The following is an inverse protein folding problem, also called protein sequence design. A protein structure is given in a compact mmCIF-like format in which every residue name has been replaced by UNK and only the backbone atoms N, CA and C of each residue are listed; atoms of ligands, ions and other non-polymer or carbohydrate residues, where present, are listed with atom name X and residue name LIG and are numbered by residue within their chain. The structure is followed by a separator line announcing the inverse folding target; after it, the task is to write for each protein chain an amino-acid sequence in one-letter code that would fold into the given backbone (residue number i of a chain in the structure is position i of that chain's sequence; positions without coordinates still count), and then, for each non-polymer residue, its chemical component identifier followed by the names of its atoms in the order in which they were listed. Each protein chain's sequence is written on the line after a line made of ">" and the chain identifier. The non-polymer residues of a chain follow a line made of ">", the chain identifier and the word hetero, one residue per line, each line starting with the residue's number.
data_IF_553104047131
#
_entry.id   IF_553104047131
#
_cell.length_a   1.000
_cell.length_b   1.000
_cell.length_c   1.000
_cell.angle_alpha   90.00
_cell.angle_beta   90.00
_cell.angle_gamma   90.00
#
_symmetry.space_group_name_H-M   'P 1'
#
loop_
_entity.id
_entity.type
_entity.pdbx_description
1 polymer ?
#
# COMPACT_ATOMS: atom_id res chain seq x y z
N UNK A 1 -27.81 -6.65 9.95
CA UNK A 1 -27.13 -6.40 10.86
C UNK A 1 -27.15 -5.09 11.41
N UNK A 2 -27.44 -4.78 12.62
CA UNK A 2 -27.76 -3.27 13.53
C UNK A 2 -26.30 -2.91 13.99
N UNK A 3 -26.11 -1.46 13.25
CA UNK A 3 -25.06 -0.46 13.73
C UNK A 3 -25.31 -0.66 15.08
N UNK A 4 -24.30 -0.71 16.42
CA UNK A 4 -24.16 -0.95 17.28
C UNK A 4 -24.36 -2.18 18.00
N UNK A 5 -25.05 -2.18 19.90
CA UNK A 5 -26.32 -3.41 20.32
C UNK A 5 -24.90 -4.76 20.68
N UNK A 6 -23.43 -4.49 20.71
CA UNK A 6 -22.81 -5.47 21.08
C UNK A 6 -21.98 -4.55 22.27
N UNK A 7 -21.57 -5.27 22.94
CA UNK A 7 -20.32 -4.75 23.88
C UNK A 7 -18.78 -5.49 23.24
N UNK A 8 -18.01 -4.41 23.43
CA UNK A 8 -16.37 -4.63 23.38
C UNK A 8 -15.91 -6.08 23.05
N UNK A 9 -16.33 -7.07 24.24
CA UNK A 9 -16.43 -8.38 24.42
C UNK A 9 -16.78 -9.08 23.93
N UNK A 10 -18.50 -9.16 23.99
CA UNK A 10 -19.40 -9.88 22.81
C UNK A 10 -18.37 -9.46 21.49
N UNK A 11 -18.51 -8.51 20.82
CA UNK A 11 -18.07 -8.05 19.84
C UNK A 11 -16.57 -8.92 19.25
N UNK A 12 -15.23 -8.76 19.80
CA UNK A 12 -14.32 -9.42 20.28
C UNK A 12 -14.10 -11.40 20.20
N UNK A 13 -15.38 -11.52 20.34
CA UNK A 13 -15.31 -13.21 21.14
C UNK A 13 -16.49 -13.57 19.84
N UNK A 14 -16.73 -12.61 18.90
CA UNK A 14 -17.11 -13.25 17.66
C UNK A 14 -16.04 -13.44 16.54
N UNK A 15 -15.40 -12.80 16.88
CA UNK A 15 -13.74 -13.15 15.83
C UNK A 15 -12.83 -14.15 16.20
N UNK A 16 -12.44 -14.75 15.22
CA UNK A 16 -11.35 -16.02 15.27
C UNK A 16 -10.05 -15.65 14.22
N UNK A 17 -9.32 -15.96 14.50
CA UNK A 17 -7.65 -16.98 13.90
C UNK A 17 -8.26 -16.54 12.17
N UNK A 18 -8.20 -15.99 11.45
CA UNK A 18 -8.28 -16.00 10.02
C UNK A 18 -6.78 -16.58 9.04
N UNK A 19 -5.30 -16.43 9.89
CA UNK A 19 -4.74 -17.10 8.87
C UNK A 19 -4.00 -18.51 8.71
N UNK A 20 -5.36 -19.37 8.92
CA UNK A 20 -5.05 -20.59 8.58
C UNK A 20 -5.03 -21.07 6.88
N UNK A 21 -3.77 -21.25 6.99
CA UNK A 21 -3.79 -21.95 5.00
C UNK A 21 -2.89 -20.32 4.46
N UNK A 22 -2.85 -18.84 5.00
CA UNK A 22 -1.91 -18.20 4.38
C UNK A 22 -0.38 -18.87 4.52
N UNK A 23 -0.24 -18.77 3.44
CA UNK A 23 1.70 -19.30 2.77
C UNK A 23 2.33 -17.93 2.67
N UNK A 24 3.84 -17.58 3.52
CA UNK A 24 4.63 -16.66 3.24
C UNK A 24 5.28 -17.20 1.47
N UNK A 25 5.45 -15.74 1.57
CA UNK A 25 6.37 -15.69 -0.10
C UNK A 25 7.71 -16.83 0.12
N UNK A 26 7.54 -18.13 -0.88
CA UNK A 26 9.04 -18.80 -0.91
C UNK A 26 10.12 -18.17 -1.30
N UNK A 27 10.93 -19.29 -1.58
CA UNK A 27 12.68 -18.65 -1.39
C UNK A 27 12.60 -18.67 -3.72
N UNK A 28 11.91 -19.32 -3.92
CA UNK A 28 11.71 -19.96 -5.42
C UNK A 28 11.32 -18.70 -6.07
N UNK A 29 10.12 -18.18 -5.36
CA UNK A 29 9.43 -16.73 -6.10
C UNK A 29 10.30 -15.43 -6.16
N UNK A 30 11.06 -15.01 -5.00
CA UNK A 30 11.95 -13.99 -4.91
C UNK A 30 12.98 -14.70 -6.00
N UNK A 31 13.86 -16.02 -6.32
CA UNK A 31 14.33 -15.96 -7.30
C UNK A 31 13.53 -15.56 -8.49
N UNK A 32 12.35 -15.97 -8.85
CA UNK A 32 11.83 -15.44 -10.25
C UNK A 32 11.65 -13.91 -10.08
N UNK A 33 11.37 -12.99 -9.32
CA UNK A 33 11.41 -12.19 -9.04
C UNK A 33 12.61 -11.09 -9.74
N UNK A 34 13.60 -11.47 -9.01
CA UNK A 34 15.27 -11.26 -9.92
C UNK A 34 15.62 -11.83 -10.87
N UNK A 35 15.04 -12.83 -11.52
CA UNK A 35 15.52 -13.34 -12.74
C UNK A 35 14.20 -12.24 -13.76
N UNK A 36 13.28 -12.07 -13.06
CA UNK A 36 12.32 -10.72 -14.24
C UNK A 36 13.08 -9.35 -14.27
N UNK A 37 13.40 -9.23 -13.08
CA UNK A 37 14.46 -7.86 -13.16
C UNK A 37 15.49 -7.94 -13.89
N UNK A 38 16.28 -9.12 -13.55
CA UNK A 38 17.58 -9.16 -14.39
C UNK A 38 17.25 -9.18 -16.14
N UNK A 39 16.04 -9.70 -16.56
CA UNK A 39 15.84 -9.98 -17.61
C UNK A 39 15.42 -8.48 -18.50
N UNK A 40 14.84 -7.58 -17.57
CA UNK A 40 14.19 -6.33 -17.60
C UNK A 40 15.53 -5.14 -17.96
N UNK A 41 16.42 -5.49 -16.88
CA UNK A 41 17.76 -4.81 -17.00
C UNK A 41 18.75 -5.03 -17.74
N UNK A 42 18.77 -6.27 -18.23
CA UNK A 42 19.32 -6.65 -19.91
C UNK A 42 18.63 -5.74 -21.31
N UNK A 43 17.30 -5.81 -20.97
CA UNK A 43 16.78 -5.23 -22.25
C UNK A 43 16.55 -3.80 -22.33
N UNK A 44 17.30 -2.67 -20.89
CA UNK A 44 17.56 -1.74 -20.83
C UNK A 44 18.61 -1.12 -20.77
N UNK A 45 19.56 -2.05 -20.92
CA UNK A 45 21.10 -2.01 -20.49
C UNK A 45 21.52 -1.01 -19.19
N UNK A 46 20.95 -1.51 -17.91
CA UNK A 46 20.62 -1.11 -16.32
C UNK A 46 21.89 -2.05 -16.30
N UNK A 47 23.04 -1.97 -15.92
CA UNK A 47 24.29 -2.77 -14.99
C UNK A 47 23.73 -3.46 -13.74
N UNK A 48 23.26 -2.81 -13.09
CA UNK A 48 22.87 -2.89 -11.51
C UNK A 48 21.68 -2.09 -10.63
N UNK A 49 21.36 -2.49 -10.17
CA UNK A 49 20.44 -1.54 -9.19
C UNK A 49 20.57 -1.87 -7.70
N UNK A 50 20.79 -0.91 -6.85
CA UNK A 50 21.12 -1.07 -4.94
C UNK A 50 19.41 -1.15 -4.90
N UNK A 51 19.18 -2.06 -3.98
CA UNK A 51 18.11 -2.36 -3.31
C UNK A 51 17.90 -2.10 -1.31
N UNK A 52 17.27 -0.92 -1.71
CA UNK A 52 17.67 -0.13 0.20
C UNK A 52 16.48 -1.37 0.88
N UNK A 53 17.37 -0.87 2.14
CA UNK A 53 16.46 -1.66 3.71
C UNK A 53 14.89 -1.63 3.00
N UNK A 54 14.09 -2.17 3.19
CA UNK A 54 12.46 -1.65 3.12
C UNK A 54 11.80 -2.91 2.31
N UNK A 55 10.72 -2.70 1.78
CA UNK A 55 9.97 -3.56 0.78
C UNK A 55 10.52 -3.80 -0.42
N UNK A 56 11.70 -2.61 -0.83
CA UNK A 56 12.22 -3.41 -2.25
C UNK A 56 12.98 -4.59 -2.08
N UNK A 57 14.12 -4.22 -0.80
CA UNK A 57 14.36 -5.49 0.12
C UNK A 57 14.05 -6.60 -0.28
N UNK A 58 13.24 -6.46 0.70
CA UNK A 58 12.45 -7.58 1.00
C UNK A 58 11.47 -8.44 -0.26
N UNK A 59 10.94 -7.83 -1.27
CA UNK A 59 10.50 -8.08 -2.57
C UNK A 59 11.41 -8.84 -3.46
N UNK A 60 12.31 -8.61 -3.37
CA UNK A 60 13.10 -9.50 -4.39
C UNK A 60 14.35 -10.41 -3.56
N UNK A 61 14.41 -10.40 -2.21
CA UNK A 61 15.60 -11.10 -1.44
C UNK A 61 14.54 -12.10 -0.48
N UNK A 62 13.54 -11.58 0.07
CA UNK A 62 13.30 -12.44 1.17
C UNK A 62 13.61 -11.42 2.44
N UNK A 63 14.39 -10.34 2.62
CA UNK A 63 15.40 -10.18 3.83
C UNK A 63 14.35 -9.25 4.21
N UNK A 64 13.84 -9.19 5.66
CA UNK A 64 13.33 -8.09 5.91
C UNK A 64 14.13 -7.40 7.39
N UNK A 65 14.72 -6.25 6.58
CA UNK A 65 15.25 -5.17 7.27
C UNK A 65 14.94 -3.63 7.00
N UNK A 66 14.49 -2.67 8.35
CA UNK A 66 14.36 -1.83 8.02
C UNK A 66 15.35 -0.35 8.27
N UNK A 67 14.98 0.40 6.94
CA UNK A 67 15.85 1.71 6.82
C UNK A 67 16.21 2.39 7.73
N UNK A 68 17.26 2.63 8.25
CA UNK A 68 18.02 3.56 9.43
C UNK A 68 19.31 4.32 8.48
N UNK A 69 19.97 4.93 9.33
CA UNK A 69 21.24 5.74 9.07
C UNK A 69 22.73 5.04 8.47
N UNK A 70 21.83 3.55 8.87
CA UNK A 70 23.33 2.57 8.11
C UNK A 70 22.99 2.51 6.86
N UNK A 71 23.49 2.56 6.14
CA UNK A 71 23.46 2.10 4.41
C UNK A 71 22.96 0.33 5.03
N UNK A 72 22.41 -0.10 4.87
CA UNK A 72 21.99 -2.09 4.81
C UNK A 72 21.21 -2.06 3.35
N UNK A 73 21.71 -2.81 2.67
CA UNK A 73 20.63 -3.40 1.48
C UNK A 73 20.98 -4.48 0.46
N UNK A 74 20.86 -4.49 -0.84
CA UNK A 74 22.01 -5.58 -1.90
C UNK A 74 22.00 -5.03 -2.99
N UNK A 75 22.85 -5.36 -3.56
CA UNK A 75 22.60 -4.96 -5.14
C UNK A 75 22.90 -6.25 -6.23
N UNK A 76 22.05 -6.09 -7.05
CA UNK A 76 20.80 -6.68 -7.47
C UNK A 76 21.57 -6.58 -9.12
N UNK A 77 22.70 -7.32 -9.78
CA UNK A 77 23.03 -6.92 -11.19
C UNK A 77 22.08 -7.87 -11.87
N UNK A 78 22.43 -6.99 -13.12
CA UNK A 78 21.97 -7.74 -14.65
C UNK A 78 22.02 -9.16 -14.75
N UNK A 79 23.25 -9.48 -14.25
CA UNK A 79 24.08 -10.53 -14.53
C UNK A 79 24.23 -11.40 -13.37
N UNK A 80 24.47 -12.38 -12.70
CA UNK A 80 24.99 -13.02 -11.33
C UNK A 80 23.75 -13.31 -10.59
N UNK A 81 24.75 -13.36 -8.66
CA UNK A 81 23.87 -13.67 -7.84
C UNK A 81 23.72 -12.39 -7.09
N UNK A 82 22.79 -12.11 -5.95
CA UNK A 82 22.45 -10.88 -5.30
C UNK A 82 24.07 -10.61 -3.98
N UNK A 83 24.23 -9.08 -4.26
CA UNK A 83 25.51 -9.12 -3.14
C UNK A 83 24.69 -7.99 -2.00
N UNK A 84 24.84 -8.38 -0.85
CA UNK A 84 24.53 -7.83 0.22
C UNK A 84 25.93 -6.62 1.03
N UNK A 85 25.04 -5.80 1.51
CA UNK A 85 25.87 -4.44 2.11
C UNK A 85 25.29 -4.57 3.27
N UNK A 86 26.20 -4.58 4.23
CA UNK A 86 25.73 -4.51 5.84
C UNK A 86 26.78 -3.77 6.86
N UNK A 87 27.02 -2.95 7.70
CA UNK A 87 27.57 -2.67 8.89
C UNK A 87 28.40 -4.53 9.46
N UNK A 88 29.57 -4.40 9.63
CA UNK A 88 30.33 -5.76 10.00
C UNK A 88 29.91 -6.32 11.31
N UNK A 89 28.99 -5.75 12.33
CA UNK A 89 28.56 -5.80 13.10
C UNK A 89 27.53 -7.06 13.23
N UNK A 90 26.41 -6.45 12.17
CA UNK A 90 25.01 -6.88 11.86
C UNK A 90 25.34 -8.27 10.96
N UNK A 91 26.24 -8.66 10.28
CA UNK A 91 26.74 -9.40 9.68
C UNK A 91 26.02 -11.12 9.65
N UNK A 92 26.14 -11.34 11.18
CA UNK A 92 25.16 -12.47 11.76
C UNK A 92 23.71 -12.41 11.41
N UNK A 93 23.13 -11.36 12.28
CA UNK A 93 21.64 -10.87 12.07
C UNK A 93 20.96 -11.21 10.39
N UNK A 94 21.97 -10.51 9.66
CA UNK A 94 21.45 -10.52 8.31
C UNK A 94 21.29 -11.64 7.71
N UNK A 95 22.51 -12.62 7.21
CA UNK A 95 22.26 -13.97 7.49
C UNK A 95 21.25 -14.74 8.27
N UNK A 96 20.86 -14.62 8.97
CA UNK A 96 19.59 -14.93 9.75
C UNK A 96 18.43 -14.65 9.13
N UNK A 97 18.03 -13.49 8.83
CA UNK A 97 17.27 -12.91 8.01
C UNK A 97 17.18 -13.03 6.37
N UNK A 98 18.16 -13.63 5.98
CA UNK A 98 18.49 -14.16 4.33
C UNK A 98 17.88 -15.04 3.98
N UNK A 99 16.54 -15.07 2.73
CA UNK A 99 16.02 -16.12 2.39
C UNK A 99 16.54 -16.38 0.76
N UNK A 100 17.33 -15.52 0.27
CA UNK A 100 17.77 -15.70 -1.25
C UNK A 100 19.14 -15.64 -0.60
N UNK A 101 20.18 -16.64 -0.90
CA UNK A 101 21.59 -16.27 -0.40
C UNK A 101 22.38 -15.71 -1.73
N UNK A 102 23.34 -15.29 -1.16
CA UNK A 102 24.79 -14.13 -1.34
C UNK A 102 25.59 -13.55 -0.79
N UNK A 103 26.64 -13.11 -1.29
CA UNK A 103 28.16 -12.93 -0.34
C UNK A 103 27.18 -11.22 0.25
N UNK A 104 27.61 -11.37 1.27
CA UNK A 104 27.62 -10.28 2.72
C UNK A 104 29.22 -9.54 2.90
N UNK A 105 29.24 -8.23 2.15
CA UNK A 105 29.65 -7.22 1.85
C UNK A 105 30.05 -6.32 3.51
N UNK A 106 30.73 -6.24 4.30
CA UNK A 106 30.50 -5.77 5.48
C UNK A 106 32.03 -4.52 5.37
N UNK A 107 30.90 -3.74 6.59
CA UNK A 107 31.70 -2.08 6.37
C UNK A 107 32.27 -2.01 8.04
N UNK A 108 32.92 -1.54 8.66
CA UNK A 108 33.33 -1.38 9.88
C UNK A 108 32.65 0.30 10.35
N UNK A 109 32.27 0.89 11.64
CA UNK A 109 31.81 1.88 11.72
C UNK A 109 32.79 3.00 11.58
N UNK A 110 33.55 2.64 11.13
CA UNK A 110 35.00 3.80 10.98
C UNK A 110 34.71 4.22 9.16
N UNK A 111 34.30 3.16 8.28
CA UNK A 111 34.76 2.75 7.09
C UNK A 111 33.74 3.98 6.50
N UNK A 112 33.86 3.54 4.63
CA UNK A 112 33.11 4.23 3.68
C UNK A 112 32.30 3.11 3.18
N UNK A 113 30.97 2.95 3.70
CA UNK A 113 29.61 1.73 3.18
C UNK A 113 29.62 2.39 1.55
N UNK A 114 30.03 3.10 1.48
CA UNK A 114 29.89 3.93 -0.47
C UNK A 114 30.97 3.58 -1.27
N UNK A 115 32.10 3.59 -0.52
CA UNK A 115 33.29 3.41 -1.09
C UNK A 115 33.07 1.69 -0.89
N UNK A 116 32.85 0.82 -0.72
CA UNK A 116 32.44 -0.61 -0.43
C UNK A 116 31.51 -0.69 -1.54
N UNK A 117 30.43 -0.48 -1.32
CA UNK A 117 29.70 -0.27 -2.57
C UNK A 117 30.24 -0.15 -3.96
N UNK A 118 30.85 0.82 -4.64
CA UNK A 118 31.74 0.72 -5.58
C UNK A 118 32.53 -0.35 -6.03
N UNK A 119 33.48 -0.22 -5.01
CA UNK A 119 34.36 -2.26 -5.01
C UNK A 119 34.00 -2.79 -5.29
N UNK A 120 32.80 -3.45 -4.35
CA UNK A 120 31.51 -4.35 -4.74
C UNK A 120 31.19 -4.10 -6.06
N UNK A 121 30.52 -3.17 -7.02
CA UNK A 121 30.05 -3.54 -8.43
C UNK A 121 31.54 -3.87 -9.16
N UNK A 122 32.62 -3.18 -9.23
CA UNK A 122 33.78 -3.16 -9.50
C UNK A 122 33.90 -4.88 -9.23
N UNK A 123 33.98 -5.40 -8.39
CA UNK A 123 34.44 -6.98 -8.36
C UNK A 123 33.29 -7.95 -9.06
N UNK A 124 32.27 -7.41 -9.07
CA UNK A 124 31.11 -8.19 -9.69
C UNK A 124 31.18 -7.48 -11.22
N UNK A 125 32.19 -7.61 -11.95
CA UNK A 125 32.68 -7.22 -13.72
C UNK A 125 31.97 -5.89 -14.32
N UNK A 126 31.05 -4.72 -12.99
CA UNK A 126 30.32 -4.25 -13.64
C UNK A 126 31.67 -2.75 -13.06
N UNK A 127 32.37 -2.48 -13.97
CA UNK A 127 33.74 -1.42 -14.17
C UNK A 127 33.63 -0.36 -14.55
N UNK A 128 34.20 0.79 -14.04
CA UNK A 128 33.80 2.10 -14.41
C UNK A 128 34.22 2.05 -15.67
N UNK A 129 33.43 3.36 -16.61
CA UNK A 129 34.07 3.52 -17.86
C UNK A 129 33.75 4.56 -18.60
N UNK A 130 34.52 5.67 -18.23
CA UNK A 130 34.16 7.14 -18.98
C UNK A 130 33.90 7.14 -19.88
N UNK A 131 34.14 6.38 -21.21
CA UNK A 131 33.49 6.24 -22.53
C UNK A 131 32.37 5.67 -22.59
N UNK A 132 31.70 5.16 -21.86
CA UNK A 132 30.04 4.97 -21.76
C UNK A 132 29.71 4.05 -20.22
N UNK A 133 29.37 4.71 -19.30
CA UNK A 133 29.21 4.84 -18.08
C UNK A 133 28.47 3.99 -17.56
N UNK A 134 28.14 2.27 -16.89
CA UNK A 134 27.50 1.93 -16.55
C UNK A 134 26.65 2.38 -16.13
N UNK A 135 25.45 1.84 -16.58
CA UNK A 135 23.97 2.88 -15.73
C UNK A 135 23.86 1.85 -14.25
N UNK A 136 23.81 2.44 -13.52
CA UNK A 136 23.32 1.61 -12.28
C UNK A 136 22.26 2.41 -11.16
N UNK A 137 21.26 2.04 -11.25
CA UNK A 137 19.92 2.27 -10.64
C UNK A 137 19.87 2.13 -9.02
N UNK A 138 19.82 3.42 -8.09
CA UNK A 138 19.59 3.31 -6.78
C UNK A 138 18.16 3.28 -6.13
N UNK A 139 17.73 3.06 -5.38
CA UNK A 139 16.00 2.41 -5.04
C UNK A 139 15.49 3.62 -4.67
N UNK A 140 14.20 3.89 -5.32
CA UNK A 140 13.64 4.96 -5.12
C UNK A 140 13.27 5.60 -3.50
N UNK A 141 13.69 4.43 -2.81
CA UNK A 141 13.40 4.41 -1.27
C UNK A 141 14.03 4.76 -0.20
N UNK A 142 15.99 4.76 -0.78
CA UNK A 142 16.99 5.07 0.08
C UNK A 142 16.62 6.08 -0.05
N UNK A 143 17.34 6.66 1.39
CA UNK A 143 17.46 7.96 2.07
C UNK A 143 18.43 8.67 1.57
N UNK A 144 18.04 10.51 1.17
CA UNK A 144 18.83 10.85 -0.08
C UNK A 144 20.71 10.93 0.64
N UNK A 145 20.89 10.67 2.21
CA UNK A 145 22.41 10.82 1.89
C UNK A 145 23.16 9.28 1.56
N UNK A 146 22.16 8.11 1.33
CA UNK A 146 22.94 6.83 0.53
C UNK A 146 23.18 7.83 -0.94
N UNK A 147 22.58 7.91 -1.40
CA UNK A 147 22.85 8.82 -2.84
C UNK A 147 23.73 9.22 -3.09
N UNK A 148 23.55 10.64 -1.90
CA UNK A 148 24.85 11.80 -2.26
C UNK A 148 26.02 11.08 -1.58
N UNK A 149 26.44 10.29 -0.58
CA UNK A 149 27.48 9.56 -0.22
C UNK A 149 28.09 8.65 -1.39
N UNK A 150 27.42 7.96 -2.16
CA UNK A 150 27.88 7.21 -3.48
C UNK A 150 28.41 8.30 -4.53
N UNK A 151 27.36 9.25 -4.81
CA UNK A 151 27.46 9.93 -5.95
C UNK A 151 29.30 10.69 -6.37
N UNK A 152 29.77 11.15 -5.35
CA UNK A 152 31.66 11.21 -5.49
C UNK A 152 32.54 10.31 -5.86
N UNK A 153 32.20 9.40 -5.35
CA UNK A 153 33.04 7.88 -5.56
C UNK A 153 32.67 7.08 -6.98
N UNK A 154 31.10 7.59 -7.58
CA UNK A 154 31.00 6.81 -8.87
C UNK A 154 30.74 7.75 -10.31
N UNK A 155 31.71 8.94 -9.82
CA UNK A 155 31.67 9.21 -11.34
C UNK A 155 31.64 9.10 -12.62
N UNK A 156 32.70 7.17 -12.87
CA UNK A 156 32.10 6.96 -13.95
C UNK A 156 31.31 5.79 -14.15
N UNK A 157 29.88 6.09 -13.43
CA UNK A 157 28.59 5.75 -13.35
C UNK A 157 28.10 6.59 -14.02
N UNK A 158 26.93 6.05 -14.61
CA UNK A 158 25.54 6.80 -14.52
C UNK A 158 24.74 6.36 -13.79
N UNK A 159 24.60 6.96 -12.59
CA UNK A 159 23.67 7.09 -11.54
C UNK A 159 22.23 7.03 -11.84
N UNK A 160 21.00 6.39 -11.80
CA UNK A 160 20.02 6.47 -11.78
C UNK A 160 19.02 6.19 -10.90
N UNK A 161 17.41 6.33 -11.17
CA UNK A 161 16.68 6.01 -10.02
C UNK A 161 16.30 4.82 -10.60
N UNK A 162 16.41 3.72 -9.44
CA UNK A 162 15.50 2.03 -9.78
C UNK A 162 14.33 1.71 -10.47
N UNK A 163 13.92 3.09 -9.88
CA UNK A 163 11.95 2.95 -9.97
C UNK A 163 11.44 2.00 -11.16
N UNK A 164 12.00 2.35 -12.34
CA UNK A 164 11.80 1.68 -13.32
C UNK A 164 11.77 0.14 -13.31
N UNK A 165 12.80 -0.30 -12.53
CA UNK A 165 13.03 -2.07 -12.41
C UNK A 165 12.24 -2.08 -11.01
N UNK A 166 12.32 -1.25 -9.80
CA UNK A 166 11.61 -1.53 -8.86
C UNK A 166 9.49 -2.01 -9.13
N UNK A 167 9.57 -0.38 -10.04
CA UNK A 167 8.08 -0.50 -9.81
C UNK A 167 7.60 -1.69 -11.19
N UNK A 168 8.48 -1.85 -12.11
CA UNK A 168 8.11 -2.85 -13.24
C UNK A 168 7.76 -4.43 -12.62
N UNK A 169 8.18 -4.59 -11.83
CA UNK A 169 8.40 -5.79 -11.01
C UNK A 169 7.08 -5.88 -9.84
N UNK A 170 7.05 -4.86 -8.90
CA UNK A 170 6.11 -4.89 -8.06
C UNK A 170 4.50 -4.88 -8.45
N UNK A 171 4.61 -3.68 -9.49
CA UNK A 171 3.05 -3.76 -9.84
C UNK A 171 2.74 -4.39 -10.51
N UNK A 172 2.87 -5.69 -10.69
CA UNK A 172 1.52 -7.02 -11.26
C UNK A 172 2.39 -7.79 -10.09
N UNK A 173 1.19 -7.98 -9.75
CA UNK A 173 1.16 -9.07 -7.87
C UNK A 173 1.20 -10.28 -8.63
N UNK A 174 1.63 -10.97 -8.11
CA UNK A 174 1.69 -13.11 -8.45
C UNK A 174 0.21 -13.49 -8.05
N UNK A 175 0.10 -14.86 -8.26
CA UNK A 175 -1.45 -15.26 -7.47
C UNK A 175 -0.91 -15.36 -5.94
N UNK A 176 0.54 -16.09 -5.81
CA UNK A 176 0.60 -16.18 -4.07
C UNK A 176 0.88 -14.09 -3.52
N UNK A 177 1.00 -13.45 -3.87
CA UNK A 177 0.67 -11.76 -3.27
C UNK A 177 -0.31 -11.65 -3.53
N UNK A 178 -1.60 -11.64 -4.57
CA UNK A 178 -2.78 -11.81 -4.67
C UNK A 178 -3.91 -12.71 -3.49
N UNK A 179 -3.07 -13.66 -2.88
CA UNK A 179 -3.99 -14.79 -2.12
C UNK A 179 -3.82 -13.68 -0.62
N UNK A 180 -2.10 -13.64 -0.49
CA UNK A 180 -1.56 -12.71 0.57
C UNK A 180 -2.60 -11.39 0.60
N UNK A 181 -2.84 -10.45 -0.14
CA UNK A 181 -3.78 -9.64 0.08
C UNK A 181 -4.94 -9.72 0.22
N UNK A 182 -5.51 -10.80 -0.53
CA UNK A 182 -7.53 -11.08 -0.75
C UNK A 182 -7.08 -11.38 1.43
N UNK A 183 -6.73 -12.44 1.65
CA UNK A 183 -6.59 -12.98 3.01
C UNK A 183 -6.36 -11.40 4.39
N UNK A 184 -5.66 -10.76 4.15
CA UNK A 184 -5.37 -9.31 4.39
C UNK A 184 -7.06 -8.55 4.72
N UNK A 185 -7.62 -8.41 3.16
CA UNK A 185 -8.27 -7.72 2.97
C UNK A 185 -9.60 -8.29 3.95
N UNK A 186 -9.62 -9.50 4.13
CA UNK A 186 -11.03 -10.64 4.52
C UNK A 186 -10.92 -10.34 6.05
N UNK A 187 -9.80 -10.44 6.61
CA UNK A 187 -9.19 -9.63 8.05
C UNK A 187 -9.77 -8.53 8.25
N UNK A 188 -9.54 -7.55 7.80
CA UNK A 188 -9.88 -6.36 7.96
C UNK A 188 -11.16 -5.80 7.78
N UNK A 189 -11.96 -6.64 6.81
CA UNK A 189 -13.40 -6.43 6.74
C UNK A 189 -14.28 -7.05 7.94
N UNK A 190 -13.57 -8.24 8.08
CA UNK A 190 -13.90 -8.66 9.50
C UNK A 190 -14.29 -7.81 10.82
N UNK A 191 -13.24 -7.62 10.79
CA UNK A 191 -12.53 -6.23 11.99
C UNK A 191 -13.31 -5.45 12.04
N UNK A 192 -13.99 -4.16 10.28
CA UNK A 192 -14.87 -3.50 10.37
C UNK A 192 -16.37 -4.21 10.86
N UNK A 193 -16.71 -5.14 10.24
CA UNK A 193 -18.00 -5.52 10.91
C UNK A 193 -18.60 -5.39 12.50
N UNK A 194 -16.94 -6.06 13.23
CA UNK A 194 -17.18 -6.28 14.64
C UNK A 194 -17.12 -4.74 14.89
N UNK A 195 -16.58 -3.72 14.46
CA UNK A 195 -16.44 -2.23 15.08
C UNK A 195 -17.89 -1.45 14.86
N UNK A 196 -18.15 -2.06 13.55
CA UNK A 196 -19.53 -0.93 13.17
C UNK A 196 -20.72 -1.47 14.35
N UNK A 197 -20.25 -2.99 15.32
CA UNK A 197 -21.44 -3.58 16.23
C UNK A 197 -21.24 -3.22 17.30
N UNK A 198 -20.43 -2.07 18.11
CA UNK A 198 -20.05 -1.98 19.19
C UNK A 198 -20.23 -0.26 19.26
N UNK A 199 -20.62 0.26 18.33
CA UNK A 199 -21.03 1.79 18.55
C UNK A 199 -22.26 2.09 19.16
N UNK A 200 -22.12 3.15 20.23
CA UNK A 200 -23.02 3.64 20.56
C UNK A 200 -22.92 5.31 21.18
N UNK A 201 -23.75 5.87 20.82
CA UNK A 201 -23.85 7.44 21.41
C UNK A 201 -22.81 7.70 22.69
N UNK A 202 -21.69 8.46 22.72
CA UNK A 202 -20.78 8.48 23.67
C UNK A 202 -19.24 8.16 23.70
N UNK A 203 -19.64 6.79 22.91
CA UNK A 203 -18.20 6.36 22.34
C UNK A 203 -17.32 7.45 21.63
N UNK A 204 -15.58 7.43 21.80
CA UNK A 204 -15.15 8.03 21.76
C UNK A 204 -14.12 7.62 20.20
N UNK A 205 -13.04 8.13 19.41
CA UNK A 205 -12.63 7.66 18.14
C UNK A 205 -11.49 7.28 18.56
N UNK A 206 -11.07 7.49 19.98
CA UNK A 206 -9.86 7.09 20.83
C UNK A 206 -10.48 5.23 20.95
N UNK A 207 -11.49 4.87 21.79
CA UNK A 207 -12.31 3.64 22.11
C UNK A 207 -11.85 2.86 20.83
N UNK A 208 -12.92 3.35 20.03
CA UNK A 208 -12.66 2.40 18.43
C UNK A 208 -11.42 2.45 18.05
N UNK A 209 -10.80 3.18 17.81
CA UNK A 209 -9.22 2.52 17.36
C UNK A 209 -8.74 1.44 18.20
N UNK A 210 -8.68 2.06 19.40
CA UNK A 210 -8.41 0.87 20.64
C UNK A 210 -8.77 -0.58 20.40
N UNK A 211 -10.46 -0.63 19.72
CA UNK A 211 -11.09 -1.74 19.49
C UNK A 211 -10.37 -2.22 18.28
N UNK A 212 -10.17 -1.58 16.99
CA UNK A 212 -9.75 -1.91 15.86
C UNK A 212 -8.44 -2.68 16.01
N UNK A 213 -7.35 -1.89 16.71
CA UNK A 213 -6.25 -2.71 16.99
C UNK A 213 -6.34 -4.17 17.80
N UNK A 214 -7.40 -4.00 18.50
CA UNK A 214 -7.00 -5.98 19.17
C UNK A 214 -7.68 -6.49 18.40
N UNK A 215 -9.17 -5.91 17.74
CA UNK A 215 -9.99 -6.51 16.72
C UNK A 215 -9.09 -7.62 15.72
N UNK A 216 -7.82 -6.81 15.20
CA UNK A 216 -6.96 -6.85 13.81
C UNK A 216 -5.53 -8.03 14.65
N UNK A 217 -5.82 -8.21 15.76
CA UNK A 217 -4.75 -8.99 16.48
C UNK A 217 -5.17 -10.37 16.71
N UNK A 218 -7.04 -9.88 16.94
CA UNK A 218 -7.66 -11.36 16.98
C UNK A 218 -8.46 -12.11 15.90
N UNK A 219 -8.21 -11.59 14.70
CA UNK A 219 -8.12 -12.29 13.31
C UNK A 219 -6.73 -12.49 12.80
N UNK A 220 -5.43 -12.59 13.82
CA UNK A 220 -4.47 -13.05 13.57
C UNK A 220 -3.36 -12.51 12.89
N UNK A 221 -3.64 -10.76 13.01
CA UNK A 221 -2.76 -9.87 12.05
C UNK A 221 -1.77 -9.46 13.69
N UNK A 222 -0.75 -10.21 13.56
CA UNK A 222 -0.15 -10.24 15.18
C UNK A 222 0.60 -8.91 15.96
N UNK A 223 0.76 -8.01 14.62
CA UNK A 223 1.62 -6.87 14.76
C UNK A 223 0.22 -5.84 15.08
N UNK A 224 -1.06 -6.38 15.21
CA UNK A 224 -1.93 -5.25 15.07
C UNK A 224 -2.82 -4.68 13.46
N UNK A 225 -3.52 -3.72 14.11
CA UNK A 225 -3.79 -2.50 12.76
C UNK A 225 -2.00 -2.00 12.43
N UNK A 226 -2.27 -1.78 10.85
CA UNK A 226 -1.11 -1.12 10.40
C UNK A 226 -1.20 0.07 10.55
N UNK A 227 -2.25 0.89 10.83
CA UNK A 227 -2.84 2.42 10.71
C UNK A 227 -4.43 2.16 10.74
N UNK A 228 -4.39 3.20 11.81
CA UNK A 228 -6.56 3.24 11.54
C UNK A 228 -6.55 4.93 12.18
N UNK A 229 -7.72 5.36 11.23
CA UNK A 229 -8.59 6.48 10.84
C UNK A 229 -9.89 6.29 11.74
N UNK A 230 -10.39 7.00 12.58
CA UNK A 230 -11.72 6.88 13.03
C UNK A 230 -12.08 8.09 13.41
N UNK A 231 -12.96 8.98 12.62
CA UNK A 231 -13.43 10.00 12.18
C UNK A 231 -15.01 9.86 12.34
N UNK A 232 -15.77 10.60 13.20
CA UNK A 232 -17.16 11.09 13.68
C UNK A 232 -17.50 12.83 13.29
N UNK A 233 -18.75 12.60 12.00
CA UNK A 233 -19.56 14.08 11.74
C UNK A 233 -18.31 14.93 11.08
N UNK A 234 -18.56 15.74 11.66
CA UNK A 234 -17.89 17.39 10.25
C UNK A 234 -16.21 16.68 10.76
N UNK A 235 -15.88 16.20 11.30
CA UNK A 235 -14.22 15.51 10.89
C UNK A 235 -13.80 14.48 10.08
N UNK A 236 -15.03 13.94 9.68
CA UNK A 236 -15.22 12.66 8.21
C UNK A 236 -14.70 14.04 6.56
N UNK A 237 -15.01 15.13 6.79
CA UNK A 237 -14.68 15.71 5.77
C UNK A 237 -13.46 16.43 6.15
N UNK A 238 -12.17 15.61 6.69
CA UNK A 238 -10.65 16.07 6.70
C UNK A 238 -9.93 14.31 6.30
N UNK A 239 -9.77 13.89 5.39
CA UNK A 239 -9.27 12.92 4.55
C UNK A 239 -8.20 12.32 5.50
N UNK A 240 -7.23 12.67 6.21
CA UNK A 240 -6.36 11.94 7.23
C UNK A 240 -6.60 12.56 8.36
N UNK A 241 -7.99 12.54 8.79
CA UNK A 241 -8.12 13.34 9.90
C UNK A 241 -7.92 14.40 10.98
N UNK A 242 -7.93 14.49 11.96
CA UNK A 242 -8.03 16.09 13.21
C UNK A 242 -7.33 15.95 13.85
N UNK A 243 -6.94 16.43 14.85
CA UNK A 243 -6.16 16.50 16.07
C UNK A 243 -6.58 16.08 17.18
N UNK A 244 -8.39 16.17 17.16
CA UNK A 244 -9.11 15.94 18.53
C UNK A 244 -9.74 15.04 18.47
N UNK A 245 -9.75 14.14 19.47
CA UNK A 245 -10.88 13.37 19.79
C UNK A 245 -12.48 14.02 19.44
N UNK A 246 -12.87 12.86 18.96
CA UNK A 246 -14.63 13.09 18.36
C UNK A 246 -15.70 11.94 19.11
N UNK A 247 -16.82 12.32 19.87
CA UNK A 247 -17.53 11.78 20.52
C UNK A 247 -18.52 11.38 19.61
N UNK A 248 -19.12 10.01 19.42
CA UNK A 248 -20.06 9.73 18.67
C UNK A 248 -21.81 10.37 19.00
N UNK A 249 -22.24 10.72 18.34
CA UNK A 249 -23.63 11.19 18.03
C UNK A 249 -24.91 10.58 17.58
N UNK A 250 -25.88 10.94 17.73
CA UNK A 250 -27.10 10.04 17.34
C UNK A 250 -27.11 10.92 15.94
N UNK A 251 -27.32 10.16 14.68
CA UNK A 251 -27.16 10.93 12.95
C UNK A 251 -25.56 11.53 12.69
N UNK A 252 -24.67 11.32 13.18
CA UNK A 252 -23.08 11.51 13.08
C UNK A 252 -22.89 10.41 11.68
N UNK A 253 -22.29 10.95 10.68
CA UNK A 253 -21.57 10.00 9.83
C UNK A 253 -20.32 9.78 10.36
N UNK A 254 -19.72 8.33 10.19
CA UNK A 254 -18.91 7.39 10.96
C UNK A 254 -17.94 7.02 9.55
N UNK A 255 -16.63 7.60 9.26
CA UNK A 255 -15.85 7.25 8.48
C UNK A 255 -14.56 6.48 9.14
N UNK A 256 -14.02 5.02 8.60
CA UNK A 256 -13.36 4.26 9.37
C UNK A 256 -12.41 3.71 8.62
N UNK A 257 -10.96 4.16 8.19
CA UNK A 257 -10.10 3.62 7.18
C UNK A 257 -9.17 2.77 7.95
N UNK A 258 -8.62 1.92 7.60
CA UNK A 258 -7.98 0.99 8.47
C UNK A 258 -7.24 -0.61 7.83
N UNK A 259 -6.05 -0.85 7.96
CA UNK A 259 -5.99 -2.08 7.53
C UNK A 259 -4.64 -2.36 8.68
N UNK A 260 -4.38 -4.37 7.84
CA UNK A 260 -3.09 -4.67 8.88
C UNK A 260 -2.17 -5.38 7.82
N UNK A 261 -1.41 -5.95 8.11
CA UNK A 261 -0.80 -7.05 6.92
C UNK A 261 -0.21 -8.66 7.34
N UNK A 262 -0.15 -9.10 6.35
CA UNK A 262 -0.24 -10.18 6.69
C UNK A 262 1.00 -10.67 5.92
N UNK A 263 1.98 -11.67 5.77
CA UNK A 263 3.40 -11.72 5.38
C UNK A 263 3.77 -10.83 5.22
N UNK A 264 3.76 -9.13 5.27
CA UNK A 264 4.23 -8.21 4.86
C UNK A 264 2.96 -7.36 3.85
N UNK A 265 2.11 -8.13 3.47
CA UNK A 265 1.12 -7.58 2.52
C UNK A 265 0.07 -7.21 2.84
N UNK A 266 -0.47 -5.79 3.01
CA UNK A 266 -1.03 -4.30 3.19
C UNK A 266 -2.85 -5.34 3.07
N UNK A 267 -3.27 -5.09 3.63
CA UNK A 267 -4.93 -4.39 3.81
C UNK A 267 -5.02 -2.71 3.77
N UNK A 268 -6.08 -2.52 3.31
CA UNK A 268 -6.07 -1.04 2.88
C UNK A 268 -8.23 -0.75 2.47
N UNK A 269 -9.07 -0.07 3.95
CA UNK A 269 -10.14 -0.28 3.35
C UNK A 269 -10.84 0.57 4.31
N UNK A 270 -11.50 1.88 3.21
CA UNK A 270 -12.41 2.65 4.36
C UNK A 270 -13.86 2.22 4.10
N UNK A 271 -14.72 2.34 5.25
CA UNK A 271 -16.04 2.58 4.93
C UNK A 271 -16.63 3.29 5.82
N UNK A 272 -17.80 4.10 5.05
CA UNK A 272 -18.39 5.44 5.75
C UNK A 272 -20.34 5.07 5.80
N UNK A 273 -20.75 5.11 6.71
CA UNK A 273 -22.00 5.06 7.13
C UNK A 273 -22.57 6.13 8.01
N UNK A 274 -23.42 5.84 8.46
CA UNK A 274 -24.64 6.63 9.49
C UNK A 274 -25.12 6.29 11.05
N UNK A 275 -24.84 6.25 12.00
CA UNK A 275 -24.84 6.28 13.15
C UNK A 275 -26.24 6.75 13.44
N UNK A 276 -27.33 5.77 13.60
CA UNK A 276 -28.59 5.92 13.59
C UNK A 276 -29.59 7.26 12.45
N UNK A 277 -30.33 8.02 12.50
CA UNK A 277 -31.11 8.29 11.83
C UNK A 277 -30.30 8.81 10.42
N UNK A 278 -30.65 8.37 8.70
CA UNK A 278 -29.99 8.94 8.02
C UNK A 278 -30.59 9.92 7.49
N UNK A 279 -30.07 11.64 7.38
CA UNK A 279 -30.95 12.75 6.25
C UNK A 279 -30.24 12.31 5.43
N UNK A 280 -31.32 13.01 4.35
CA UNK A 280 -31.76 12.79 2.64
C UNK A 280 -30.37 13.63 2.01
N UNK A 281 -29.64 14.38 2.73
CA UNK A 281 -28.07 14.77 2.68
C UNK A 281 -26.84 14.18 2.77
N UNK A 282 -27.01 13.27 3.29
CA UNK A 282 -25.77 12.35 3.89
C UNK A 282 -26.13 10.76 2.69
N UNK A 283 -27.71 10.53 2.57
CA UNK A 283 -28.10 9.20 1.79
C UNK A 283 -27.48 10.10 -0.03
N UNK A 284 -27.91 11.44 -0.01
CA UNK A 284 -27.75 11.87 -1.27
C UNK A 284 -25.87 11.93 -1.55
N UNK A 285 -25.38 12.67 -0.79
CA UNK A 285 -23.87 12.66 -0.81
C UNK A 285 -23.05 10.95 -0.58
N UNK A 286 -23.29 10.38 -0.15
CA UNK A 286 -23.03 9.02 0.10
C UNK A 286 -23.05 7.63 -1.51
N UNK A 287 -24.34 8.12 -1.73
CA UNK A 287 -24.98 7.48 -3.56
C UNK A 287 -24.12 8.24 -4.29
N UNK A 288 -23.30 9.44 -4.50
CA UNK A 288 -22.65 10.30 -5.23
C UNK A 288 -21.03 10.05 -5.32
N UNK A 289 -21.14 9.24 -4.27
CA UNK A 289 -19.26 8.78 -3.64
C UNK A 289 -19.41 7.50 -4.12
N UNK A 290 -20.42 6.23 -3.93
CA UNK A 290 -20.62 5.08 -4.36
C UNK A 290 -20.40 4.97 -5.93
N UNK A 291 -21.30 6.02 -6.58
CA UNK A 291 -21.53 6.27 -8.03
C UNK A 291 -20.06 6.45 -8.82
N UNK A 292 -19.37 7.38 -8.21
CA UNK A 292 -17.75 7.33 -8.60
C UNK A 292 -17.11 6.54 -8.36
N UNK A 293 -17.19 5.26 -7.28
CA UNK A 293 -16.19 4.03 -6.88
C UNK A 293 -16.76 3.52 -7.91
N UNK A 294 -17.77 3.13 -8.32
CA UNK A 294 -18.36 1.98 -9.53
C UNK A 294 -17.41 2.70 -11.23
N UNK A 295 -17.77 3.96 -11.17
CA UNK A 295 -17.41 4.62 -12.46
C UNK A 295 -15.90 4.33 -12.65
N UNK A 296 -15.05 4.53 -11.75
CA UNK A 296 -13.85 4.26 -11.71
C UNK A 296 -13.09 2.93 -11.83
N UNK A 297 -14.09 1.48 -11.14
CA UNK A 297 -14.28 0.55 -11.60
C UNK A 297 -14.37 0.22 -12.85
N UNK A 298 -15.23 1.05 -13.73
CA UNK A 298 -15.83 0.47 -14.79
C UNK A 298 -14.90 0.78 -15.68
N UNK A 299 -14.31 2.18 -15.89
CA UNK A 299 -13.27 2.30 -16.60
C UNK A 299 -11.73 1.72 -16.13
N UNK A 300 -11.50 0.85 -15.39
CA UNK A 300 -10.29 0.23 -15.39
C UNK A 300 -10.23 -0.73 -16.05
N UNK A 301 -9.82 -1.02 -17.49
CA UNK A 301 -9.34 -2.11 -18.54
C UNK A 301 -8.01 -1.81 -18.69
N UNK A 302 -7.81 -3.34 -19.07
CA UNK A 302 -6.79 -3.55 -19.57
C UNK A 302 -6.18 -2.28 -20.91
N UNK A 303 -4.77 -2.00 -20.75
CA UNK A 303 -4.07 -0.78 -21.35
C UNK A 303 -4.99 0.50 -21.24
N UNK A 304 -6.22 0.90 -20.38
CA UNK A 304 -6.55 1.92 -20.56
C UNK A 304 -5.31 2.83 -18.91
N UNK A 305 -4.85 4.04 -19.65
CA UNK A 305 -3.97 4.72 -18.64
C UNK A 305 -4.21 4.80 -17.22
N UNK A 306 -3.69 5.09 -16.47
CA UNK A 306 -4.39 4.90 -14.98
C UNK A 306 -5.13 6.55 -14.29
N UNK A 307 -4.93 7.68 -15.47
CA UNK A 307 -5.14 8.89 -15.19
C UNK A 307 -6.85 8.78 -15.79
N UNK A 308 -7.37 7.68 -16.61
CA UNK A 308 -8.61 7.62 -17.15
C UNK A 308 -9.91 7.04 -16.18
N UNK A 309 -8.93 6.26 -14.95
CA UNK A 309 -9.86 5.69 -13.62
C UNK A 309 -10.37 6.84 -13.18
N UNK A 310 -9.01 7.93 -13.36
CA UNK A 310 -9.58 8.83 -11.66
C UNK A 310 -9.95 9.76 -12.86
N UNK A 311 -9.74 10.38 -13.89
CA UNK A 311 -11.10 11.33 -14.71
C UNK A 311 -11.96 10.61 -14.52
N UNK A 312 -12.95 9.32 -14.77
CA UNK A 312 -14.02 8.78 -14.52
C UNK A 312 -14.70 8.86 -13.48
N UNK A 313 -14.03 8.70 -11.85
CA UNK A 313 -14.21 9.25 -10.79
C UNK A 313 -15.11 10.43 -10.51
N UNK A 314 -13.77 11.15 -11.20
CA UNK A 314 -14.03 13.02 -11.05
C UNK A 314 -15.07 13.19 -11.75
N UNK A 315 -15.67 13.01 -13.46
CA UNK A 315 -16.38 13.11 -13.94
C UNK A 315 -18.08 12.75 -13.43
N UNK A 316 -17.76 12.06 -12.91
CA UNK A 316 -19.21 11.30 -12.03
C UNK A 316 -19.92 12.13 -10.84
N UNK A 317 -18.57 12.53 -9.95
CA UNK A 317 -18.56 13.61 -9.01
C UNK A 317 -19.03 14.71 -9.65
N UNK A 318 -18.52 15.85 -10.88
CA UNK A 318 -18.77 17.00 -11.05
C UNK A 318 -20.15 16.83 -11.83
N UNK A 319 -20.62 15.60 -12.32
CA UNK A 319 -22.27 15.64 -13.00
C UNK A 319 -23.51 15.65 -11.93
N UNK A 320 -22.86 15.30 -10.30
CA UNK A 320 -23.73 15.52 -8.91
C UNK A 320 -23.18 16.82 -8.29
N UNK A 321 -22.18 17.39 -8.67
CA UNK A 321 -22.23 19.03 -8.31
C UNK A 321 -21.34 19.23 -7.76
N UNK A 322 -19.88 17.92 -7.45
CA UNK A 322 -18.91 18.23 -6.86
C UNK A 322 -17.36 18.38 -7.68
N UNK A 323 -16.68 19.12 -6.79
CA UNK A 323 -15.88 20.05 -7.80
C UNK A 323 -16.03 21.20 -8.34
N UNK A 324 -15.17 21.49 -9.85
CA UNK A 324 -14.44 20.49 -10.35
C UNK A 324 -12.93 20.32 -10.07
N UNK A 325 -12.59 19.23 -10.47
CA UNK A 325 -11.06 18.55 -10.36
C UNK A 325 -10.96 18.18 -8.88
N UNK A 326 -9.88 19.57 -8.25
CA UNK A 326 -9.65 19.29 -6.63
C UNK A 326 -10.63 20.16 -5.80
N UNK A 327 -11.34 20.76 -6.74
CA UNK A 327 -12.17 22.11 -5.97
C UNK A 327 -12.96 21.43 -4.55
N UNK A 328 -13.17 21.74 -3.30
CA UNK A 328 -14.14 21.71 -2.94
C UNK A 328 -15.13 22.42 -2.86
N UNK A 329 -16.64 21.66 -2.39
CA UNK A 329 -16.87 20.05 -2.07
C UNK A 329 -16.42 19.34 -3.12
N UNK A 330 -15.50 18.38 -2.86
CA UNK A 330 -15.35 17.42 -3.86
C UNK A 330 -14.49 16.50 -3.66
N UNK A 331 -13.85 15.88 -4.61
CA UNK A 331 -12.52 14.96 -4.38
C UNK A 331 -11.37 15.79 -4.01
N UNK A 332 -10.53 15.52 -2.95
CA UNK A 332 -9.18 16.31 -2.74
C UNK A 332 -8.30 15.83 -3.60
N UNK A 333 -7.62 14.61 -3.63
CA UNK A 333 -6.69 13.75 -3.44
C UNK A 333 -7.11 13.04 -4.82
N UNK A 334 -6.04 11.84 -5.05
CA UNK A 334 -6.01 10.94 -5.90
C UNK A 334 -7.20 10.29 -6.08
N UNK A 335 -7.41 9.09 -6.95
CA UNK A 335 -8.93 8.68 -7.12
C UNK A 335 -8.34 6.78 -6.30
N UNK A 336 -6.98 7.07 -6.21
CA UNK A 336 -6.38 5.63 -5.70
C UNK A 336 -5.11 5.59 -6.14
N UNK A 337 -4.40 4.47 -5.62
CA UNK A 337 -3.11 4.68 -5.56
C UNK A 337 -2.71 2.47 -5.82
N UNK A 338 -1.56 2.07 -6.18
CA UNK A 338 -1.29 0.91 -6.16
C UNK A 338 -0.81 0.40 -4.72
N UNK A 339 -1.05 -0.87 -4.50
CA UNK A 339 -0.79 -1.30 -3.24
C UNK A 339 0.12 -3.17 -3.07
N UNK A 340 0.61 -3.11 -2.17
CA UNK A 340 1.31 -4.57 -2.05
C UNK A 340 1.79 -4.93 -0.45
N UNK A 341 3.60 -4.56 -0.77
CA UNK A 341 4.36 -4.44 0.52
C UNK A 341 4.25 -2.92 1.28
N UNK A 342 4.44 -2.20 0.22
CA UNK A 342 4.03 -0.43 0.86
C UNK A 342 2.14 -0.68 0.59
N UNK A 343 1.40 0.43 1.26
CA UNK A 343 0.54 0.79 1.37
C UNK A 343 -0.16 1.85 0.22
N UNK A 344 1.00 2.64 -0.23
CA UNK A 344 1.53 3.32 -1.45
C UNK A 344 2.25 2.90 -2.03
N UNK A 345 1.97 1.97 -3.67
CA UNK A 345 3.10 1.72 -4.74
C UNK A 345 2.94 2.75 -5.59
N UNK A 346 3.49 2.47 -6.78
CA UNK A 346 3.24 2.90 -8.03
C UNK A 346 2.99 1.63 -9.02
N UNK A 347 1.90 2.05 -9.83
CA UNK A 347 1.54 3.79 -10.06
C UNK A 347 0.33 3.82 -9.67
N UNK A 348 -0.37 5.02 -9.96
CA UNK A 348 -1.15 6.22 -8.90
C UNK A 348 -2.78 6.19 -10.05
N UNK A 349 -4.05 5.96 -9.75
CA UNK A 349 -4.90 6.13 -10.21
C UNK A 349 -5.21 7.31 -10.16
N UNK A 350 -4.45 8.80 -11.33
CA UNK A 350 -4.18 10.35 -10.44
C UNK A 350 -4.09 10.80 -12.20
N UNK A 351 -4.60 11.95 -12.07
CA UNK A 351 -4.12 12.83 -13.53
C UNK A 351 -2.75 12.86 -13.78
N UNK A 352 -2.17 12.60 -15.51
CA UNK A 352 -1.08 12.68 -15.41
C UNK A 352 -0.05 11.25 -15.28
N UNK A 353 -0.72 10.29 -14.96
CA UNK A 353 -0.36 8.91 -14.59
C UNK A 353 -0.82 8.24 -15.87
N UNK A 354 0.18 7.77 -17.22
CA UNK A 354 -0.10 7.40 -18.11
C UNK A 354 0.09 5.94 -18.33
N UNK A 355 0.38 5.28 -17.31
CA UNK A 355 0.43 4.03 -17.12
C UNK A 355 -0.06 3.24 -17.15
N UNK A 356 -0.74 2.07 -18.41
CA UNK A 356 -1.49 1.73 -18.82
C UNK A 356 -1.93 0.43 -17.78
N UNK A 357 -2.94 0.12 -17.70
CA UNK A 357 -3.00 -0.76 -16.56
C UNK A 357 -2.99 -2.47 -17.28
N UNK A 358 -2.12 -3.47 -16.12
CA UNK A 358 -1.71 -4.64 -16.56
C UNK A 358 -2.37 -5.71 -15.92
N UNK A 359 -1.74 -7.13 -16.19
CA UNK A 359 -2.69 -7.92 -15.82
C UNK A 359 -1.61 -7.98 -14.48
N UNK A 360 -2.36 -8.47 -13.26
CA UNK A 360 -1.51 -8.40 -11.47
C UNK A 360 -1.58 -7.17 -11.28
N UNK A 361 -1.74 -5.64 -12.11
CA UNK A 361 -1.74 -4.71 -11.22
C UNK A 361 -3.06 -4.32 -9.89
N UNK A 362 -2.64 -4.12 -8.83
CA UNK A 362 -3.77 -4.20 -7.84
C UNK A 362 -3.59 -2.23 -7.38
N UNK A 363 -5.06 -2.13 -6.88
CA UNK A 363 -5.15 -0.53 -7.10
C UNK A 363 -6.15 -0.23 -5.51
N UNK A 364 -5.93 0.64 -5.10
CA UNK A 364 -7.25 1.05 -3.84
C UNK A 364 -7.84 1.85 -4.93
N UNK A 365 -9.51 1.70 -4.84
CA UNK A 365 -10.54 2.79 -5.35
C UNK A 365 -11.56 3.12 -4.21
N UNK A 366 -10.75 4.88 -3.73
CA UNK A 366 -11.08 5.52 -2.98
C UNK A 366 -11.87 6.56 -2.88
N UNK A 367 -12.13 6.87 -4.09
CA UNK A 367 -12.91 8.36 -4.33
C UNK A 367 -13.34 8.51 -3.39
N UNK A 368 -13.68 10.44 -2.81
CA UNK A 368 -13.69 10.75 -1.64
C UNK A 368 -14.66 11.97 -1.82
N UNK A 369 -15.48 12.30 -0.93
CA UNK A 369 -16.47 13.54 -1.19
C UNK A 369 -15.90 14.64 0.42
N UNK A 370 -15.15 15.47 0.20
CA UNK A 370 -15.10 16.35 1.45
C UNK A 370 -15.96 17.88 1.41
N UNK A 371 -17.22 17.70 2.03
CA UNK A 371 -17.89 18.89 2.35
C UNK A 371 -17.23 19.62 3.43
N UNK A 372 -16.75 20.72 3.96
CA UNK A 372 -16.33 21.69 4.75
C UNK A 372 -17.56 22.18 5.45
N UNK A 373 -17.28 21.92 6.98
CA UNK A 373 -18.09 21.90 7.87
C UNK A 373 -19.34 21.68 8.17
N UNK A 374 -19.37 20.04 7.32
CA UNK A 374 -20.66 19.33 7.55
C UNK A 374 -20.40 17.98 7.59
N UNK A 375 -19.70 17.10 6.31
CA UNK A 375 -19.23 15.69 6.60
C UNK A 375 -18.68 15.68 5.44
N UNK A 376 -17.31 14.15 5.11
CA UNK A 376 -17.03 13.72 4.05
C UNK A 376 -18.03 12.03 4.14
N UNK A 377 -17.84 11.71 2.83
CA UNK A 377 -17.82 10.38 2.83
C UNK A 377 -16.52 10.01 1.81
N UNK A 378 -16.67 8.64 2.02
CA UNK A 378 -15.27 7.94 1.06
C UNK A 378 -15.58 6.07 1.36
N UNK A 379 -15.68 5.48 0.24
CA UNK A 379 -15.23 4.06 0.40
C UNK A 379 -14.64 3.74 -0.34
N UNK A 380 -13.86 2.78 0.24
CA UNK A 380 -12.55 2.46 -0.44
C UNK A 380 -12.16 0.42 -0.64
N UNK A 381 -12.11 0.45 -1.49
CA UNK A 381 -12.19 -1.01 -1.87
C UNK A 381 -11.32 -1.24 -3.06
N UNK A 382 -10.52 -2.28 -2.67
CA UNK A 382 -9.92 -2.93 -3.69
C UNK A 382 -9.92 -4.02 -4.91
N UNK A 383 -9.18 -3.71 -5.97
CA UNK A 383 -9.21 -4.41 -7.21
C UNK A 383 -8.10 -4.66 -7.54
N UNK A 384 -7.91 -5.76 -8.65
CA UNK A 384 -7.09 -6.33 -9.51
C UNK A 384 -6.87 -6.78 -10.87
N UNK A 385 -5.91 -6.59 -11.54
CA UNK A 385 -6.19 -6.85 -13.37
C UNK A 385 -6.17 -7.96 -13.14
N UNK A 386 -6.98 -8.61 -14.18
CA UNK A 386 -7.06 -10.32 -14.95
C UNK A 386 -7.30 -9.59 -15.85
N UNK A 387 -6.94 -11.10 -16.88
CA UNK A 387 -7.20 -10.74 -18.64
C UNK A 387 -8.40 -10.74 -18.54
N UNK A 388 -9.32 -11.33 -18.30
CA UNK A 388 -10.95 -10.31 -18.19
C UNK A 388 -11.08 -9.02 -17.60
N UNK A 389 -10.08 -8.26 -17.24
CA UNK A 389 -10.40 -6.90 -17.07
C UNK A 389 -10.46 -6.65 -14.88
N UNK A 390 -10.75 -5.67 -14.62
CA UNK A 390 -10.56 -5.53 -13.44
C UNK A 390 -11.59 -6.71 -12.27
N UNK A 391 -11.35 -7.11 -11.15
CA UNK A 391 -11.56 -7.62 -9.98
C UNK A 391 -11.63 -7.46 -8.73
N UNK A 392 -12.68 -7.09 -8.00
CA UNK A 392 -12.47 -6.67 -7.00
C UNK A 392 -12.18 -7.87 -5.43
N UNK A 393 -11.63 -7.04 -5.01
CA UNK A 393 -11.05 -8.11 -3.30
C UNK A 393 -12.20 -8.42 -2.48
N UNK A 394 -12.77 -6.71 -2.10
CA UNK A 394 -14.01 -7.00 -1.02
C UNK A 394 -15.10 -6.60 -2.08
N UNK A 395 -16.08 -7.04 -1.38
CA UNK A 395 -17.66 -6.52 -1.98
C UNK A 395 -17.75 -5.42 -1.91
N UNK A 396 -17.83 -4.08 -2.19
CA UNK A 396 -18.00 -2.47 -2.32
C UNK A 396 -19.42 -2.62 -1.64
N UNK A 397 -19.16 -1.48 -0.55
CA UNK A 397 -20.30 -1.25 0.31
C UNK A 397 -21.78 -1.42 -0.39
N UNK A 398 -22.30 -2.00 0.18
CA UNK A 398 -24.14 -2.02 -0.88
C UNK A 398 -24.96 -0.88 -0.46
N UNK A 399 -25.03 -0.53 0.25
CA UNK A 399 -26.03 0.71 0.94
C UNK A 399 -25.80 1.58 2.23
N UNK A 400 -26.14 2.61 1.89
CA UNK A 400 -26.24 3.18 2.82
C UNK A 400 -26.94 3.08 4.26
N UNK A 401 -28.07 2.16 3.97
CA UNK A 401 -28.99 1.35 5.06
C UNK A 401 -28.59 0.17 5.22
N UNK A 402 -27.60 -0.55 4.42
CA UNK A 402 -26.72 -1.73 5.04
C UNK A 402 -25.62 -1.64 4.43
N UNK A 403 -24.21 -1.09 4.67
CA UNK A 403 -23.03 -0.75 4.02
C UNK A 403 -21.93 -2.24 4.31
N UNK A 404 -22.68 -3.43 4.61
CA UNK A 404 -21.94 -4.26 4.62
C UNK A 404 -22.62 -5.84 4.17
N UNK A 405 -24.03 -5.12 3.39
CA UNK A 405 -24.55 -6.31 2.81
C UNK A 405 -25.36 -7.83 3.65
N UNK A 406 -25.25 -7.19 4.94
CA UNK A 406 -25.80 -8.26 6.04
C UNK A 406 -27.19 -8.50 5.76
N UNK A 407 -27.96 -7.71 5.14
CA UNK A 407 -29.50 -8.26 5.50
C UNK A 407 -29.74 -8.26 4.03
N UNK A 408 -29.63 -9.47 3.61
CA UNK A 408 -29.73 -9.97 2.31
C UNK A 408 -30.44 -10.84 2.95
#
# INVERSE_FOLDING_TARGET
>A
MTIGGKTIDQALASLSDMTAGAVPIGKDEHLQRIARAQAYMQAEGIAAVYLNAGANLTYFTGTRWYASERMVGAILPAQGAVEYIAPAFEESTLKDFMLVDGAVNCWEEHESPYALFVAVLKRMGIAPNAAQPPRVGICESAAFFIYDGIRPLANDYALENARQVTAYCRSRKSAAEIALMQRAKDMTMAVHIATASILHEGITTKEVEEFIDRAHRKVGAAAGSYFVIVLFGEATAYPHGVSYVQTLKSGDTVLIDTGCKLHNYISDITRTYVYGPISERQRSVWNSEKKAQAAAFAAAQLGVPCEQVDQAARRSLEADGFGPGYKLPGLPHRTGHGIGLDIHEWPYLVGGDQTPLDVGMCFSNEPMICIPGEFGVRHEDHFYMTEAGPRWFTEPAHSIDDPFGLQR
#
